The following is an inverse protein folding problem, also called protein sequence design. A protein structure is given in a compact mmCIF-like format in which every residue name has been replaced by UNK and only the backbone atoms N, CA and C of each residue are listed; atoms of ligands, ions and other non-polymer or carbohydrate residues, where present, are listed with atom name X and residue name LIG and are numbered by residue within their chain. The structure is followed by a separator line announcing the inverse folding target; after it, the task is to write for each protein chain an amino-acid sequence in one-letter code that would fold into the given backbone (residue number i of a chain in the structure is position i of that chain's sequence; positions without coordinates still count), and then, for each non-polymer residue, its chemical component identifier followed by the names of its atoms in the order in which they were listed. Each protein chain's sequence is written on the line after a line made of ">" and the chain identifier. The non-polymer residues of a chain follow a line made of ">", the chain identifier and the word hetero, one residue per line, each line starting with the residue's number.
data_IF_082639062154
#
_entry.id   IF_082639062154
#
_cell.length_a   1.000
_cell.length_b   1.000
_cell.length_c   1.000
_cell.angle_alpha   90.00
_cell.angle_beta   90.00
_cell.angle_gamma   90.00
#
_symmetry.space_group_name_H-M   'P 1'
#
loop_
_entity.id
_entity.type
_entity.pdbx_description
1 polymer ?
#
# COMPACT_ATOMS: atom_id res chain seq x y z
N UNK A 1 10.91 -12.85 -2.19
CA UNK A 1 10.10 -12.40 -0.97
C UNK A 1 8.71 -12.87 -1.80
N UNK A 2 8.24 -12.42 -2.82
CA UNK A 2 7.28 -12.34 -3.67
C UNK A 2 7.36 -13.43 -4.40
N UNK A 3 6.55 -14.59 -4.79
CA UNK A 3 6.50 -15.78 -5.78
C UNK A 3 5.18 -15.91 -6.56
N UNK A 4 4.75 -15.75 -7.57
CA UNK A 4 3.54 -15.75 -8.48
C UNK A 4 3.95 -16.62 -9.49
N UNK A 5 2.88 -18.03 -9.51
CA UNK A 5 2.80 -18.61 -10.65
C UNK A 5 1.48 -18.47 -11.17
N UNK A 6 1.47 -18.73 -12.51
CA UNK A 6 0.18 -18.81 -13.40
C UNK A 6 -1.07 -17.95 -12.75
N UNK A 7 -0.87 -16.67 -11.91
CA UNK A 7 -1.57 -15.87 -11.73
C UNK A 7 -3.06 -15.74 -12.22
N UNK A 8 -4.16 -16.19 -12.25
CA UNK A 8 -5.50 -15.61 -12.91
C UNK A 8 -6.88 -14.96 -12.11
N UNK A 9 -6.89 -14.36 -12.31
CA UNK A 9 -8.56 -13.78 -11.98
C UNK A 9 -9.73 -13.27 -12.49
N UNK A 10 -10.58 -13.56 -12.18
CA UNK A 10 -12.14 -13.10 -12.87
C UNK A 10 -12.97 -12.21 -11.93
N UNK A 11 -12.88 -10.92 -12.15
CA UNK A 11 -14.56 -10.31 -11.14
C UNK A 11 -15.87 -10.79 -11.37
N UNK A 12 -16.00 -11.86 -12.34
CA UNK A 12 -17.38 -12.53 -12.88
C UNK A 12 -17.11 -13.36 -13.65
N UNK A 13 -17.94 -14.19 -13.96
CA UNK A 13 -17.92 -15.43 -15.14
C UNK A 13 -17.31 -14.73 -16.39
N UNK A 14 -17.64 -13.29 -16.94
CA UNK A 14 -16.82 -13.32 -18.55
C UNK A 14 -15.96 -12.21 -18.16
N UNK A 15 -15.15 -11.45 -17.18
CA UNK A 15 -14.44 -10.68 -17.21
C UNK A 15 -13.25 -11.49 -16.32
N UNK A 16 -12.57 -11.84 -17.21
CA UNK A 16 -10.80 -12.01 -16.87
C UNK A 16 -10.12 -10.78 -17.01
N UNK A 17 -9.40 -10.82 -15.74
CA UNK A 17 -8.62 -9.56 -15.82
C UNK A 17 -6.97 -9.62 -15.41
N UNK A 18 -6.70 -11.33 -15.02
CA UNK A 18 -5.12 -11.70 -15.23
C UNK A 18 -5.19 -13.29 -15.53
N UNK A 19 -4.61 -13.40 -16.89
CA UNK A 19 -4.08 -13.77 -17.92
C UNK A 19 -3.02 -15.35 -17.59
N UNK A 20 -2.92 -15.48 -16.29
CA UNK A 20 -1.44 -16.43 -15.89
C UNK A 20 -0.08 -15.56 -16.24
N UNK A 21 -0.35 -14.47 -14.93
CA UNK A 21 1.40 -13.62 -14.75
C UNK A 21 2.39 -15.14 -13.39
N UNK A 22 3.33 -14.56 -14.37
CA UNK A 22 4.31 -15.46 -13.56
C UNK A 22 5.23 -14.20 -13.48
N UNK A 23 6.08 -13.95 -11.85
CA UNK A 23 7.06 -13.21 -11.28
C UNK A 23 7.37 -13.87 -10.41
N UNK A 24 8.44 -13.50 -9.47
CA UNK A 24 9.50 -13.63 -8.44
C UNK A 24 9.76 -11.88 -8.31
N UNK A 25 9.77 -11.66 -6.83
CA UNK A 25 10.29 -9.97 -6.36
C UNK A 25 11.06 -10.86 -5.03
N UNK A 26 12.51 -10.37 -5.56
CA UNK A 26 13.52 -10.96 -4.05
C UNK A 26 13.40 -10.17 -2.93
N UNK A 27 14.33 -10.16 -1.75
CA UNK A 27 14.47 -9.33 -0.66
C UNK A 27 15.53 -7.77 -1.14
N UNK A 28 15.04 -6.88 -0.42
CA UNK A 28 15.81 -5.58 -1.44
C UNK A 28 15.59 -5.37 -2.63
N UNK A 29 14.50 -5.92 -3.43
CA UNK A 29 14.13 -5.52 -4.66
C UNK A 29 13.45 -4.38 -4.97
N UNK A 30 13.19 -2.98 -5.86
CA UNK A 30 12.70 -2.54 -6.46
C UNK A 30 11.88 -2.97 -7.19
N UNK A 31 10.49 -3.77 -7.57
CA UNK A 31 9.88 -4.20 -8.50
C UNK A 31 8.71 -3.68 -9.34
N UNK A 32 8.64 -3.14 -10.05
CA UNK A 32 7.65 -2.59 -10.92
C UNK A 32 6.80 -3.16 -11.93
N UNK A 33 5.43 -2.48 -11.70
CA UNK A 33 4.45 -2.91 -12.74
C UNK A 33 4.21 -2.20 -13.74
N UNK A 34 4.47 -1.96 -15.18
CA UNK A 34 4.48 -1.46 -16.39
C UNK A 34 3.25 -2.31 -17.05
N UNK A 35 2.67 -0.61 -17.58
CA UNK A 35 1.18 -1.45 -18.40
C UNK A 35 0.30 -0.12 -18.41
N UNK A 36 -0.74 -0.45 -19.69
CA UNK A 36 -1.83 0.08 -20.08
C UNK A 36 -2.69 0.30 -18.47
N UNK A 37 -3.83 1.49 -18.81
CA UNK A 37 -4.68 1.11 -17.86
C UNK A 37 -5.48 0.68 -18.56
N UNK A 38 -5.87 -0.64 -17.29
CA UNK A 38 -6.39 -2.18 -17.63
C UNK A 38 -6.21 -3.35 -17.69
N UNK A 39 -4.40 -2.93 -17.57
CA UNK A 39 -3.71 -4.34 -17.84
C UNK A 39 -3.89 -5.31 -16.92
N UNK A 40 -4.41 -4.82 -14.98
CA UNK A 40 -4.42 -5.82 -14.05
C UNK A 40 -3.62 -5.49 -12.87
N UNK A 41 -2.62 -4.65 -12.74
CA UNK A 41 -1.68 -4.06 -11.83
C UNK A 41 -2.32 -3.62 -10.60
N UNK A 42 -3.02 -2.46 -11.16
CA UNK A 42 -4.08 -2.57 -9.40
C UNK A 42 -4.70 -3.85 -8.99
N UNK A 43 -5.40 -4.67 -10.07
CA UNK A 43 -5.92 -6.22 -9.81
C UNK A 43 -4.53 -7.18 -8.72
N UNK A 44 -3.55 -7.02 -9.50
CA UNK A 44 -2.32 -7.88 -9.11
C UNK A 44 -1.99 -7.44 -7.77
N UNK A 45 -1.38 -5.87 -7.29
CA UNK A 45 -1.81 -5.71 -5.72
C UNK A 45 -2.77 -6.30 -4.81
N UNK A 46 -4.25 -5.94 -5.24
CA UNK A 46 -5.48 -6.26 -4.52
C UNK A 46 -5.42 -7.75 -3.96
N UNK A 47 -5.07 -8.52 -5.24
CA UNK A 47 -4.63 -9.76 -4.58
C UNK A 47 -3.40 -10.72 -4.05
N UNK A 48 -2.21 -9.49 -3.99
CA UNK A 48 -1.10 -9.60 -3.15
C UNK A 48 -1.37 -9.41 -1.72
N UNK A 49 -2.27 -8.45 -1.40
CA UNK A 49 -2.67 -7.44 -0.28
C UNK A 49 -3.86 -8.34 0.59
N UNK A 50 -3.76 -9.57 0.24
CA UNK A 50 -5.53 -10.17 0.35
C UNK A 50 -6.51 -9.70 0.12
N UNK A 51 -6.79 -8.15 -0.39
CA UNK A 51 -8.07 -7.46 -0.63
C UNK A 51 -8.81 -8.57 -1.21
N UNK A 52 -8.37 -8.87 -2.50
CA UNK A 52 -9.19 -10.07 -3.32
C UNK A 52 -8.74 -11.25 -3.06
N UNK A 53 -9.71 -12.46 -3.15
CA UNK A 53 -9.64 -13.60 -2.64
C UNK A 53 -10.33 -14.21 -4.30
N UNK A 54 -9.82 -15.39 -4.27
CA UNK A 54 -10.34 -16.55 -5.35
C UNK A 54 -9.57 -16.50 -6.44
N UNK A 55 -8.31 -16.06 -6.35
CA UNK A 55 -7.50 -16.34 -8.40
C UNK A 55 -7.05 -17.72 -8.01
N UNK A 56 -6.50 -17.93 -9.16
CA UNK A 56 -6.21 -19.22 -9.83
C UNK A 56 -4.50 -19.26 -9.81
N UNK A 57 -3.90 -20.19 -9.98
CA UNK A 57 -2.27 -20.51 -9.88
C UNK A 57 -1.77 -20.63 -8.45
N UNK A 58 -0.71 -20.32 -7.80
CA UNK A 58 -0.26 -19.85 -7.04
C UNK A 58 0.76 -18.30 -6.68
N UNK A 59 0.33 -17.99 -5.39
CA UNK A 59 0.97 -16.71 -4.76
C UNK A 59 1.55 -16.86 -3.51
N UNK A 60 2.63 -17.02 -3.15
CA UNK A 60 3.55 -16.86 -1.81
C UNK A 60 3.69 -15.02 -1.70
N UNK A 61 3.86 -14.66 -0.55
CA UNK A 61 4.63 -13.89 -0.10
C UNK A 61 5.63 -13.93 1.65
N UNK A 62 6.43 -14.14 1.67
CA UNK A 62 7.82 -14.48 2.97
C UNK A 62 7.39 -16.01 2.90
N UNK A 63 7.30 -17.12 1.59
CA UNK A 63 7.09 -18.25 1.62
C UNK A 63 5.84 -18.60 2.40
N UNK A 64 4.83 -18.11 2.31
CA UNK A 64 3.47 -18.73 2.71
C UNK A 64 2.34 -18.35 1.69
N UNK A 65 1.34 -19.36 1.73
CA UNK A 65 0.39 -19.35 0.60
C UNK A 65 -0.67 -17.26 1.31
N UNK A 66 -0.83 -17.06 0.44
CA UNK A 66 -1.40 -16.00 0.65
C UNK A 66 -2.97 -16.24 1.11
N UNK A 67 -3.58 -17.48 0.14
CA UNK A 67 -4.62 -18.17 0.33
C UNK A 67 -5.04 -18.46 1.55
N UNK A 68 -3.54 -19.19 2.38
CA UNK A 68 -3.55 -19.39 3.72
C UNK A 68 -3.41 -19.15 4.83
N UNK A 69 -3.42 -17.46 4.26
CA UNK A 69 -2.67 -16.77 5.38
C UNK A 69 -3.74 -15.54 5.79
N UNK A 70 -4.46 -15.64 7.23
CA UNK A 70 -5.64 -15.03 8.02
C UNK A 70 -5.45 -14.75 9.27
N UNK A 71 -3.97 -14.17 9.58
CA UNK A 71 -3.66 -14.14 10.54
C UNK A 71 -2.84 -12.36 10.76
N UNK A 72 -3.01 -11.40 11.57
CA UNK A 72 -2.99 -9.97 11.78
C UNK A 72 -1.41 -9.75 11.59
N UNK A 73 -0.61 -10.32 12.37
CA UNK A 73 0.80 -10.43 12.18
C UNK A 73 1.23 -10.89 10.89
N UNK A 74 0.65 -11.29 10.12
CA UNK A 74 1.47 -11.13 8.55
C UNK A 74 1.02 -10.36 8.23
N UNK A 75 0.09 -9.43 8.12
CA UNK A 75 -0.94 -8.24 7.44
C UNK A 75 0.39 -6.73 7.83
N UNK A 76 0.79 -7.18 9.37
CA UNK A 76 1.70 -6.04 9.59
C UNK A 76 2.78 -5.99 9.34
N UNK A 77 3.17 -6.83 8.19
CA UNK A 77 4.47 -6.62 7.66
C UNK A 77 4.76 -6.07 6.75
N UNK A 78 3.44 -5.63 5.84
CA UNK A 78 3.05 -5.31 4.46
C UNK A 78 2.35 -3.49 5.08
N UNK A 79 2.91 -2.76 4.44
CA UNK A 79 2.69 -1.48 3.96
C UNK A 79 1.84 -1.08 2.27
N UNK A 80 0.70 -0.42 2.25
CA UNK A 80 -0.14 -0.39 1.00
C UNK A 80 0.15 0.93 1.18
N UNK A 81 -0.05 1.49 0.00
CA UNK A 81 -0.36 3.07 -0.47
C UNK A 81 -1.07 2.43 -1.61
N UNK A 82 -2.42 2.72 -1.75
CA UNK A 82 -3.37 2.80 -2.31
C UNK A 82 -3.84 4.31 -3.11
N UNK A 83 -4.09 4.00 -4.88
CA UNK A 83 -4.42 5.25 -5.47
C UNK A 83 -5.39 6.47 -4.99
N UNK A 84 -5.81 6.06 -4.10
CA UNK A 84 -7.23 6.47 -3.20
C UNK A 84 -6.50 6.82 -1.79
N UNK A 85 -6.25 7.67 -1.13
CA UNK A 85 -5.51 7.78 0.43
C UNK A 85 -6.55 6.65 1.37
N UNK A 86 -8.11 7.01 1.69
CA UNK A 86 -8.70 6.61 2.67
C UNK A 86 -8.11 6.95 3.91
N UNK A 87 -8.19 8.20 4.23
CA UNK A 87 -8.17 9.07 4.89
C UNK A 87 -9.70 9.24 5.99
N UNK A 88 -9.71 9.30 7.24
CA UNK A 88 -10.07 10.19 7.91
C UNK A 88 -10.52 11.40 7.57
N UNK A 89 -11.35 12.17 6.88
CA UNK A 89 -11.42 13.17 6.54
C UNK A 89 -11.59 14.77 7.72
N UNK A 90 -12.25 14.05 8.67
CA UNK A 90 -12.23 14.77 9.87
C UNK A 90 -11.65 14.99 10.68
N UNK A 91 -10.55 13.80 10.21
CA UNK A 91 -9.33 13.55 11.37
C UNK A 91 -8.34 14.55 10.75
N UNK A 92 -7.32 15.10 11.60
CA UNK A 92 -6.17 15.65 11.33
C UNK A 92 -4.96 14.77 11.10
N UNK A 93 -3.85 14.71 10.13
CA UNK A 93 -2.64 14.19 10.40
C UNK A 93 -2.09 13.00 10.90
N UNK A 94 -1.83 13.65 12.46
CA UNK A 94 -1.49 12.74 13.48
C UNK A 94 -2.78 12.43 13.75
N UNK A 95 -4.24 12.18 13.85
CA UNK A 95 -4.93 11.37 14.44
C UNK A 95 -5.24 10.60 13.79
N UNK A 96 -4.92 10.92 12.41
CA UNK A 96 -5.24 9.47 11.26
C UNK A 96 -3.98 8.79 12.07
N UNK A 97 -2.90 8.98 12.23
CA UNK A 97 -1.68 8.11 12.53
C UNK A 97 -1.68 7.21 13.03
N UNK A 98 -2.24 8.09 14.53
CA UNK A 98 -2.64 7.67 15.59
C UNK A 98 -3.54 6.71 15.64
N UNK A 99 -5.03 6.69 14.78
CA UNK A 99 -6.01 5.78 14.76
C UNK A 99 -5.04 4.34 13.99
N UNK A 100 -4.20 4.42 13.20
CA UNK A 100 -3.59 3.48 12.31
C UNK A 100 -2.72 3.07 13.13
N UNK A 101 -2.01 3.32 14.07
CA UNK A 101 -1.07 2.74 15.19
C UNK A 101 -1.11 1.52 15.83
N UNK A 102 -2.64 1.69 15.85
CA UNK A 102 -3.31 1.13 16.54
C UNK A 102 -3.46 -0.83 16.28
N UNK A 103 -3.46 -0.76 15.21
CA UNK A 103 -3.35 -2.28 14.93
C UNK A 103 -2.07 -2.40 14.62
N UNK A 104 -0.68 -1.78 15.42
CA UNK A 104 0.50 -2.51 15.09
C UNK A 104 0.85 -2.67 17.09
N UNK A 105 1.41 -3.31 17.28
CA UNK A 105 2.71 -3.49 18.21
C UNK A 105 3.71 -2.09 18.21
N UNK A 106 3.32 -1.37 19.54
CA UNK A 106 3.96 -0.62 19.86
C UNK A 106 5.65 -0.52 19.47
N UNK A 107 6.43 -1.83 19.56
CA UNK A 107 8.10 -1.53 19.52
C UNK A 107 7.97 -2.05 18.12
N UNK A 108 7.19 -2.13 16.86
CA UNK A 108 7.01 -2.20 15.65
C UNK A 108 7.08 -0.83 15.08
N UNK A 109 6.24 0.16 15.67
CA UNK A 109 5.97 1.39 15.26
C UNK A 109 7.27 2.19 14.88
N UNK A 110 7.12 2.93 13.96
CA UNK A 110 7.77 4.15 13.46
C UNK A 110 6.63 5.48 13.90
N UNK A 111 7.82 6.41 14.27
CA UNK A 111 7.34 7.94 15.06
C UNK A 111 6.69 8.72 13.87
N UNK A 112 5.76 8.74 14.34
CA UNK A 112 4.74 9.60 12.74
C UNK A 112 4.90 10.85 12.54
N UNK A 113 5.63 11.62 13.69
CA UNK A 113 5.83 13.09 13.53
C UNK A 113 7.04 13.11 12.54
N UNK A 114 8.47 11.94 12.70
CA UNK A 114 8.94 11.97 12.16
C UNK A 114 9.41 11.38 10.57
N UNK A 115 8.21 10.41 10.54
CA UNK A 115 7.59 10.08 9.18
C UNK A 115 7.02 11.01 8.21
N UNK A 116 6.26 11.72 8.84
CA UNK A 116 5.38 12.92 8.14
C UNK A 116 6.79 14.27 7.52
N UNK A 117 7.68 14.54 8.82
CA UNK A 117 8.87 15.43 8.06
C UNK A 117 9.27 14.95 6.90
N UNK A 118 9.92 13.91 7.12
CA UNK A 118 11.10 12.73 5.94
C UNK A 118 10.09 13.01 4.63
N UNK A 119 8.58 13.22 4.97
CA UNK A 119 7.64 13.51 3.63
C UNK A 119 7.35 14.56 3.47
N UNK A 120 8.40 15.78 4.05
CA UNK A 120 8.43 17.28 3.61
C UNK A 120 6.73 17.75 3.74
N UNK A 121 5.92 17.08 5.15
CA UNK A 121 4.75 17.41 5.32
C UNK A 121 4.59 18.64 6.28
N UNK A 122 4.20 19.63 5.69
CA UNK A 122 4.17 20.81 6.37
C UNK A 122 3.22 20.69 7.82
N UNK A 123 4.29 21.25 9.27
CA UNK A 123 3.49 21.49 10.20
C UNK A 123 2.45 22.11 10.43
N UNK A 124 2.28 23.35 9.87
CA UNK A 124 0.98 24.34 10.35
C UNK A 124 -0.31 23.50 9.85
N UNK A 125 -0.30 22.05 9.24
CA UNK A 125 -1.08 21.15 8.89
C UNK A 125 -1.00 20.12 10.03
N UNK A 126 -0.46 19.59 11.03
CA UNK A 126 -0.36 18.56 11.18
C UNK A 126 -1.66 18.41 11.98
N UNK A 127 -1.92 19.27 12.88
CA UNK A 127 -3.71 19.34 13.70
C UNK A 127 -4.94 19.59 12.56
N UNK A 128 -4.56 20.36 11.69
CA UNK A 128 -5.60 20.36 10.35
C UNK A 128 -6.22 19.29 10.09
N UNK A 129 -7.85 19.30 9.70
CA UNK A 129 -8.36 18.15 9.44
C UNK A 129 -7.90 17.93 8.00
N UNK A 130 -7.63 16.98 7.48
CA UNK A 130 -7.40 16.26 6.09
C UNK A 130 -8.43 16.87 5.44
N UNK A 131 -10.22 16.81 5.82
CA UNK A 131 -10.69 18.13 4.49
C UNK A 131 -9.95 19.01 3.56
N UNK A 132 -9.08 20.12 4.47
CA UNK A 132 -8.25 21.12 4.16
C UNK A 132 -7.57 20.57 3.46
N UNK A 133 -7.14 19.12 3.14
CA UNK A 133 -5.36 18.86 2.54
C UNK A 133 -5.49 18.95 0.85
N UNK A 134 -4.68 19.12 0.25
CA UNK A 134 -4.62 19.77 -0.77
C UNK A 134 -4.01 18.16 -1.56
N UNK A 135 -4.71 17.56 -2.89
CA UNK A 135 -4.09 16.16 -3.23
C UNK A 135 -2.71 15.58 -2.70
N UNK A 136 -1.65 16.41 -2.69
CA UNK A 136 -0.24 15.74 -2.78
C UNK A 136 -0.13 15.55 -1.37
N UNK A 137 -0.60 16.66 -0.07
CA UNK A 137 -0.78 16.29 1.21
C UNK A 137 -1.61 15.05 1.67
N UNK A 138 -2.45 14.59 0.91
CA UNK A 138 -3.45 13.35 1.41
C UNK A 138 -2.50 12.81 1.08
N UNK A 139 -1.35 12.79 -0.18
CA UNK A 139 -0.69 11.19 -0.40
C UNK A 139 0.54 10.93 0.37
N UNK A 140 1.15 12.15 0.75
CA UNK A 140 1.65 12.47 2.02
C UNK A 140 1.44 11.38 2.97
N UNK A 141 0.42 11.99 3.59
CA UNK A 141 -0.16 11.21 4.81
C UNK A 141 -0.26 9.55 4.73
N UNK A 142 -0.68 9.07 3.65
CA UNK A 142 -1.07 7.98 3.41
C UNK A 142 0.57 6.94 2.76
N UNK A 143 1.65 7.87 2.84
CA UNK A 143 2.78 7.35 2.46
C UNK A 143 3.38 7.11 3.96
N UNK A 144 3.00 8.21 4.81
CA UNK A 144 3.33 8.25 6.27
C UNK A 144 2.53 6.54 7.00
N UNK A 145 1.31 6.76 6.69
CA UNK A 145 0.49 5.36 7.01
C UNK A 145 1.06 3.89 6.56
N UNK A 146 1.50 4.02 5.47
CA UNK A 146 2.16 2.94 5.01
C UNK A 146 3.18 2.41 5.75
N UNK A 147 3.96 3.32 5.73
CA UNK A 147 5.22 3.01 6.57
C UNK A 147 5.10 2.95 8.18
N UNK A 148 3.91 3.30 8.34
CA UNK A 148 3.85 3.51 10.07
C UNK A 148 4.28 1.97 10.61
N UNK A 149 4.15 0.87 10.40
CA UNK A 149 4.03 -0.17 11.38
C UNK A 149 5.50 -0.74 10.79
N UNK A 150 6.58 -0.37 10.36
CA UNK A 150 7.75 -0.72 9.85
C UNK A 150 7.94 -1.85 8.49
N UNK A 151 6.97 -1.60 8.02
CA UNK A 151 6.79 -3.11 6.30
C UNK A 151 8.12 -3.13 5.96
N UNK A 152 8.23 -4.74 5.92
CA UNK A 152 9.24 -5.48 5.32
C UNK A 152 8.85 -5.59 3.73
N UNK A 153 7.58 -5.21 3.32
CA UNK A 153 7.30 -5.03 1.92
C UNK A 153 5.84 -3.95 1.55
N UNK A 154 6.65 -3.20 1.04
CA UNK A 154 5.51 -2.05 0.56
C UNK A 154 4.93 -1.72 -1.03
N UNK A 155 4.03 -1.74 -1.06
CA UNK A 155 3.17 -1.86 -2.10
C UNK A 155 2.92 -0.49 -2.52
N UNK A 156 2.86 -0.02 -3.59
CA UNK A 156 2.69 1.83 -3.98
C UNK A 156 2.10 1.48 -5.72
N UNK A 157 0.57 2.14 -5.27
CA UNK A 157 0.00 2.13 -6.42
C UNK A 157 -0.57 3.69 -7.03
N UNK A 158 -0.16 4.01 -7.88
CA UNK A 158 0.27 5.40 -8.18
C UNK A 158 0.85 6.76 -7.31
N UNK A 159 2.15 6.21 -6.37
CA UNK A 159 2.69 6.81 -5.72
C UNK A 159 3.08 8.98 -5.84
N UNK A 160 2.72 8.89 -7.54
CA UNK A 160 3.42 10.22 -7.25
C UNK A 160 1.90 11.35 -7.65
N UNK A 161 1.24 10.16 -8.22
CA UNK A 161 -0.47 10.82 -8.50
C UNK A 161 -0.56 12.57 -7.20
N UNK A 162 -0.17 12.95 -7.75
CA UNK A 162 -1.08 14.93 -6.85
C UNK A 162 0.33 15.23 -6.53
N UNK A 163 1.64 14.58 -6.63
CA UNK A 163 2.52 15.57 -6.43
C UNK A 163 3.00 16.26 -7.48
N UNK A 164 3.36 17.01 -7.17
CA UNK A 164 4.33 18.05 -7.97
C UNK A 164 6.01 17.44 -8.66
N UNK A 165 6.02 17.95 -9.82
CA UNK A 165 7.22 17.56 -10.41
C UNK A 165 8.34 17.04 -9.26
N UNK A 166 8.65 17.80 -8.40
CA UNK A 166 9.55 18.12 -7.12
C UNK A 166 9.57 17.74 -6.41
N UNK A 167 8.09 17.33 -5.75
CA UNK A 167 7.64 15.99 -5.06
C UNK A 167 7.83 14.97 -5.59
N UNK A 168 8.14 14.36 -6.43
CA UNK A 168 7.94 13.12 -7.02
C UNK A 168 9.63 12.72 -7.15
N UNK A 169 10.41 13.28 -6.86
CA UNK A 169 11.90 12.93 -6.84
C UNK A 169 12.70 12.48 -5.42
N UNK A 170 11.43 12.30 -4.35
CA UNK A 170 11.88 12.11 -2.96
C UNK A 170 11.63 10.48 -3.43
#
# INVERSE_FOLDING_TARGET
>A
MIEVKKLTFSYGKDKEALHGLDFTVEDGEIFGFLGPNGSGKSTTQKLLTGILKGHGGQVSLFGKDIGAVHNQEFFQKIGVLFEFPYLYTNLSAMDNLKYFSSFYPENQLRDAEELLEKLEFKRDFLKKPVSSYSKGMRQRVSMARALLGNPKLLFLDEPTSGLDPSGAVL
#
